data_IF_731481587043
#
_entry.id   IF_731481587043
#
_cell.length_a   1.000
_cell.length_b   1.000
_cell.length_c   1.000
_cell.angle_alpha   90.00
_cell.angle_beta   90.00
_cell.angle_gamma   90.00
#
_symmetry.space_group_name_H-M   'P 1'
#
loop_
_entity.id
_entity.type
_entity.pdbx_description
1 polymer ?
#
# COMPACT_ATOMS: atom_id res chain seq x y z
N UNK A 1 -6.18 -1.21 13.29
CA UNK A 1 -6.00 -2.15 12.12
C UNK A 1 -4.98 -3.23 12.31
N UNK A 2 -5.60 -4.54 12.51
CA UNK A 2 -4.69 -5.50 12.78
C UNK A 2 -3.75 -6.30 11.39
N UNK A 3 -2.87 -7.03 11.96
CA UNK A 3 -1.95 -7.47 10.64
C UNK A 3 -3.23 -8.13 9.25
N UNK A 4 -4.18 -8.68 10.08
CA UNK A 4 -5.11 -10.11 9.49
C UNK A 4 -5.79 -8.59 8.22
N UNK A 5 -6.30 -7.88 8.97
CA UNK A 5 -7.67 -6.51 8.11
C UNK A 5 -6.24 -5.91 7.39
N UNK A 6 -4.91 -5.42 7.80
CA UNK A 6 -3.54 -4.78 6.72
C UNK A 6 -3.07 -5.69 5.58
N UNK A 7 -3.07 -7.33 6.03
CA UNK A 7 -3.55 -8.24 4.47
C UNK A 7 -4.87 -7.92 3.73
N UNK A 8 -5.66 -8.23 4.10
CA UNK A 8 -6.69 -8.64 3.67
C UNK A 8 -6.97 -6.96 2.57
N UNK A 9 -6.72 -5.99 2.54
CA UNK A 9 -6.56 -4.72 2.12
C UNK A 9 -5.55 -4.69 1.13
N UNK A 10 -4.35 -5.05 1.45
CA UNK A 10 -3.24 -5.17 0.58
C UNK A 10 -3.89 -6.63 -0.78
N UNK A 11 -4.34 -6.94 0.06
CA UNK A 11 -5.14 -8.04 -1.32
C UNK A 11 -6.34 -7.77 -2.52
N UNK A 12 -7.18 -6.50 -1.76
CA UNK A 12 -7.77 -6.13 -2.05
C UNK A 12 -7.37 -4.96 -3.23
N UNK A 13 -6.27 -4.56 -2.89
CA UNK A 13 -4.96 -3.69 -3.57
C UNK A 13 -4.32 -4.18 -4.57
N UNK A 14 -4.48 -5.23 -4.34
CA UNK A 14 -3.41 -6.12 -5.35
C UNK A 14 -4.30 -6.56 -6.80
N UNK A 15 -5.73 -7.45 -5.92
CA UNK A 15 -6.69 -7.62 -7.22
C UNK A 15 -6.95 -6.20 -8.05
N UNK A 16 -7.54 -5.38 -7.04
CA UNK A 16 -7.63 -4.09 -8.23
C UNK A 16 -6.16 -3.23 -9.16
N UNK A 17 -5.54 -3.71 -8.54
CA UNK A 17 -3.87 -2.99 -9.64
C UNK A 17 -4.16 -4.05 -10.74
N UNK A 18 -4.30 -5.36 -10.41
CA UNK A 18 -3.83 -6.08 -11.82
C UNK A 18 -5.35 -5.69 -13.03
N UNK A 19 -6.33 -5.64 -12.23
CA UNK A 19 -7.34 -5.07 -13.29
C UNK A 19 -6.96 -4.08 -13.63
N UNK A 20 -6.58 -2.68 -12.94
CA UNK A 20 -5.62 -1.45 -13.61
C UNK A 20 -4.50 -1.30 -14.63
N UNK A 21 -4.04 -2.25 -14.63
CA UNK A 21 -2.70 -2.93 -15.49
C UNK A 21 -3.49 -3.35 -16.68
N UNK A 22 -4.16 -3.83 -16.86
CA UNK A 22 -4.96 -4.48 -17.73
C UNK A 22 -5.40 -3.42 -18.20
N UNK A 23 -6.21 -2.44 -17.86
CA UNK A 23 -6.87 -1.41 -18.61
C UNK A 23 -6.10 -0.33 -18.99
N UNK A 24 -4.56 0.04 -18.43
CA UNK A 24 -3.75 0.87 -18.71
C UNK A 24 -3.08 0.53 -20.14
N UNK A 25 -3.20 -0.90 -20.28
CA UNK A 25 -2.44 -1.35 -21.38
C UNK A 25 -3.62 -1.40 -22.65
N UNK A 26 -5.03 -1.47 -22.48
CA UNK A 26 -5.90 -0.62 -23.34
C UNK A 26 -5.84 0.95 -23.77
N UNK A 27 -5.81 1.63 -22.62
CA UNK A 27 -6.00 2.63 -22.63
C UNK A 27 -4.79 3.82 -23.07
N UNK A 28 -3.98 3.73 -22.76
CA UNK A 28 -2.52 4.21 -22.40
C UNK A 28 -2.37 4.68 -21.29
N UNK A 29 -0.81 5.04 -21.24
CA UNK A 29 -0.40 5.52 -19.91
C UNK A 29 -0.58 7.35 -19.57
N UNK A 30 -2.10 7.77 -20.51
CA UNK A 30 -2.60 8.82 -19.63
C UNK A 30 -4.06 9.09 -19.54
N UNK A 31 -4.55 7.63 -19.53
CA UNK A 31 -5.83 7.41 -19.05
C UNK A 31 -6.19 7.62 -17.69
N UNK A 32 -7.36 7.86 -17.43
CA UNK A 32 -8.44 7.94 -15.98
C UNK A 32 -7.31 6.55 -15.35
N UNK A 33 -7.38 5.28 -16.02
CA UNK A 33 -7.16 3.89 -15.51
C UNK A 33 -5.34 4.44 -14.54
N UNK A 34 -4.22 4.95 -15.54
CA UNK A 34 -3.13 4.84 -15.34
C UNK A 34 -2.80 6.05 -13.97
N UNK A 35 -4.15 7.03 -13.56
CA UNK A 35 -3.87 8.03 -12.68
C UNK A 35 -4.07 7.07 -11.68
N UNK A 36 -5.32 6.60 -11.84
CA UNK A 36 -5.67 5.83 -10.57
C UNK A 36 -4.66 4.45 -9.96
N UNK A 37 -4.24 3.76 -11.13
CA UNK A 37 -3.14 2.95 -10.97
C UNK A 37 -1.72 3.36 -9.55
N UNK A 38 -1.45 5.06 -9.64
CA UNK A 38 -0.52 5.53 -8.93
C UNK A 38 -0.87 5.70 -8.25
N UNK A 39 -1.99 5.90 -8.06
CA UNK A 39 -2.16 6.06 -6.75
C UNK A 39 -2.58 4.90 -5.84
N UNK A 40 -3.35 3.97 -6.41
CA UNK A 40 -2.89 2.40 -5.97
C UNK A 40 -2.15 2.12 -5.20
N UNK A 41 -0.79 1.78 -6.11
CA UNK A 41 0.55 2.18 -5.85
C UNK A 41 0.78 2.44 -4.34
N UNK A 42 0.92 3.27 -4.69
CA UNK A 42 0.92 4.67 -3.22
C UNK A 42 0.12 4.05 -1.99
N UNK A 43 -1.06 3.39 -2.17
CA UNK A 43 -1.45 3.13 -1.04
C UNK A 43 -1.66 2.00 -0.80
N UNK A 44 -1.02 1.30 -1.65
CA UNK A 44 -0.07 -0.56 -1.30
C UNK A 44 1.11 -0.23 -0.81
N UNK A 45 2.05 0.92 -0.85
CA UNK A 45 3.37 1.35 -0.14
C UNK A 45 3.09 2.04 1.31
N UNK A 46 2.20 2.60 1.17
CA UNK A 46 1.54 2.54 2.63
C UNK A 46 0.63 1.79 3.70
N UNK A 47 0.58 0.44 3.23
CA UNK A 47 -0.07 -0.70 3.79
C UNK A 47 1.30 -1.75 3.78
N UNK A 48 2.56 -1.66 2.98
CA UNK A 48 3.38 -2.38 3.60
C UNK A 48 4.39 -1.54 4.94
N UNK A 49 4.52 -0.52 4.74
CA UNK A 49 5.14 0.17 5.87
C UNK A 49 4.23 0.23 7.25
N UNK A 50 3.21 0.01 7.06
CA UNK A 50 2.08 0.25 8.52
C UNK A 50 2.47 -1.36 9.12
N UNK A 51 2.09 -2.49 7.89
CA UNK A 51 3.01 -4.24 8.31
C UNK A 51 4.44 -3.72 8.98
N UNK A 52 5.15 -2.86 8.49
CA UNK A 52 6.87 -3.30 8.64
C UNK A 52 6.59 -2.29 10.05
N UNK A 53 5.87 -1.13 10.05
CA UNK A 53 5.80 -0.61 11.96
C UNK A 53 5.60 -1.30 12.97
N UNK A 54 4.37 -2.35 12.36
CA UNK A 54 3.62 -3.16 13.20
C UNK A 54 4.50 -4.16 13.99
N UNK A 55 5.41 -4.95 12.97
CA UNK A 55 6.29 -5.77 13.03
C UNK A 55 7.39 -5.66 13.99
N UNK A 56 8.05 -4.33 13.57
CA UNK A 56 9.20 -3.50 14.67
C UNK A 56 8.59 -3.07 15.75
N UNK A 57 7.75 -2.67 15.87
CA UNK A 57 7.10 -2.92 17.38
C UNK A 57 6.76 -3.74 18.43
N UNK A 58 6.05 -4.94 17.67
CA UNK A 58 5.89 -6.18 18.36
C UNK A 58 7.45 -6.73 18.68
N UNK A 59 8.28 -6.86 18.06
CA UNK A 59 9.61 -6.62 18.30
C UNK A 59 10.88 -5.84 19.28
N UNK A 60 10.40 -4.92 19.53
CA UNK A 60 10.51 -4.16 20.85
C UNK A 60 9.81 -4.41 22.04
N UNK A 61 8.67 -5.27 22.50
CA UNK A 61 7.94 -5.36 22.86
C UNK A 61 7.01 -3.81 23.31
N UNK A 62 6.68 -3.46 21.79
CA UNK A 62 5.80 -1.79 22.09
C UNK A 62 4.33 -2.63 21.47
N UNK A 63 3.05 -1.48 21.56
CA UNK A 63 1.97 -2.20 21.18
C UNK A 63 1.69 -2.20 19.50
N UNK A 64 1.18 -3.09 18.86
CA UNK A 64 1.46 -2.87 17.25
C UNK A 64 0.62 -1.76 16.90
N UNK A 65 -0.66 -2.08 17.46
CA UNK A 65 -2.01 -1.24 17.06
C UNK A 65 -1.71 0.66 17.13
N UNK A 66 -0.51 0.88 18.06
CA UNK A 66 0.23 2.45 17.75
C UNK A 66 0.54 2.78 16.50
N UNK A 67 0.75 1.95 16.01
CA UNK A 67 1.23 2.13 14.45
C UNK A 67 0.56 2.80 13.68
N UNK A 68 0.56 3.49 12.62
CA UNK A 68 0.34 4.57 12.13
C UNK A 68 0.31 4.69 10.59
N UNK A 69 -0.56 4.94 10.07
CA UNK A 69 -0.49 4.99 8.43
C UNK A 69 0.49 6.05 8.26
N UNK A 70 1.46 6.33 7.81
CA UNK A 70 2.57 7.53 7.31
C UNK A 70 2.19 7.90 5.79
N UNK A 71 2.41 9.33 6.05
CA UNK A 71 2.53 10.42 4.69
C UNK A 71 3.53 9.66 3.31
N UNK A 72 2.62 9.41 2.33
CA UNK A 72 3.40 8.86 1.02
C UNK A 72 4.54 9.47 0.69
N UNK A 73 4.89 10.69 1.07
CA UNK A 73 6.43 11.10 1.06
C UNK A 73 7.55 10.03 1.75
N UNK A 74 7.41 9.95 3.48
CA UNK A 74 7.86 9.34 4.25
C UNK A 74 8.01 7.97 3.36
N UNK A 75 6.73 7.11 2.99
CA UNK A 75 7.02 5.64 2.93
C UNK A 75 8.00 5.20 1.28
N UNK A 76 7.43 6.83 0.54
CA UNK A 76 8.08 6.49 -1.00
C UNK A 76 9.73 6.49 -0.95
N UNK A 77 10.48 7.38 0.20
CA UNK A 77 12.05 7.43 0.61
C UNK A 77 12.46 5.95 0.80
N UNK A 78 11.82 4.94 1.43
CA UNK A 78 12.19 3.55 1.79
C UNK A 78 12.77 2.84 0.75
N UNK A 79 11.94 3.13 -0.66
CA UNK A 79 11.99 2.27 -2.13
C UNK A 79 13.52 3.24 -2.64
N UNK A 80 14.17 3.99 -2.25
CA UNK A 80 15.25 4.65 -3.30
C UNK A 80 16.26 3.88 -2.54
#
# INVERSE_FOLDING_TARGET
>A
MDDAEVMGRIGALVDEEHALEREVSREGPDSDAAGRLRELEVALDQCWDLLRQRRARRNMGQDPDEARVRPPEVVERYQQ
#
